data_IF_749239457500
#
_entry.id   IF_749239457500
#
_cell.length_a   1.000
_cell.length_b   1.000
_cell.length_c   1.000
_cell.angle_alpha   90.00
_cell.angle_beta   90.00
_cell.angle_gamma   90.00
#
_symmetry.space_group_name_H-M   'P 1'
#
loop_
_entity.id
_entity.type
_entity.pdbx_description
1 polymer ?
#
# COMPACT_ATOMS: atom_id res chain seq x y z
N UNK A 1 12.68 -15.95 10.41
CA UNK A 1 11.05 -15.91 10.22
C UNK A 1 11.29 -15.03 8.88
N UNK A 2 10.23 -15.14 8.14
CA UNK A 2 9.59 -13.48 7.37
C UNK A 2 9.31 -12.93 8.22
N UNK A 3 9.66 -11.49 7.70
CA UNK A 3 9.30 -10.39 8.90
C UNK A 3 7.85 -9.94 8.03
N UNK A 4 6.69 -9.63 9.00
CA UNK A 4 5.43 -9.25 8.12
C UNK A 4 4.79 -8.53 9.18
N UNK A 5 4.90 -7.05 7.91
CA UNK A 5 4.49 -6.11 8.65
C UNK A 5 2.55 -5.76 8.22
N UNK A 6 1.74 -5.61 9.06
CA UNK A 6 0.70 -4.66 8.48
C UNK A 6 0.36 -3.61 8.18
N UNK A 7 0.33 -2.64 7.62
CA UNK A 7 0.49 -1.13 6.83
C UNK A 7 -0.77 -1.09 6.33
N UNK A 8 -1.45 0.48 6.45
CA UNK A 8 -2.61 1.16 6.04
C UNK A 8 -2.41 1.83 4.82
N UNK A 9 -2.48 1.40 3.56
CA UNK A 9 -2.18 1.88 2.27
C UNK A 9 -3.07 2.76 2.44
N UNK A 10 -3.61 3.86 1.06
CA UNK A 10 -4.67 5.23 0.67
C UNK A 10 -5.24 3.96 -0.80
N UNK A 11 -6.31 3.74 -1.12
CA UNK A 11 -6.57 3.50 -2.28
C UNK A 11 -7.57 4.52 -2.88
N UNK A 12 -7.25 4.86 -3.86
CA UNK A 12 -8.13 5.63 -5.23
C UNK A 12 -9.65 4.97 -5.56
N UNK A 13 -10.52 5.57 -5.94
CA UNK A 13 -12.06 5.08 -6.70
C UNK A 13 -12.45 6.07 -7.58
N UNK A 14 -12.22 5.40 -8.94
CA UNK A 14 -12.40 6.25 -9.73
C UNK A 14 -13.77 7.95 -9.73
N UNK A 15 -14.24 7.81 -8.44
CA UNK A 15 -15.48 8.35 -8.39
C UNK A 15 -14.76 9.34 -7.25
N UNK A 16 -13.79 9.73 -6.63
CA UNK A 16 -12.78 10.52 -5.70
C UNK A 16 -13.05 10.16 -4.35
N UNK A 17 -13.58 9.02 -4.07
CA UNK A 17 -13.53 8.73 -2.48
C UNK A 17 -12.17 7.50 -2.16
N UNK A 18 -11.02 8.25 -1.50
CA UNK A 18 -10.04 7.58 -0.92
C UNK A 18 -10.47 7.14 -0.29
N UNK A 19 -10.05 5.89 0.28
CA UNK A 19 -10.42 5.14 1.15
C UNK A 19 -8.96 4.56 1.84
N UNK A 20 -8.49 3.75 2.85
CA UNK A 20 -7.72 3.45 3.50
C UNK A 20 -7.98 1.63 3.54
N UNK A 21 -6.81 0.55 3.44
CA UNK A 21 -7.07 -0.76 3.14
C UNK A 21 -5.64 -1.25 3.92
N UNK A 22 -6.13 -2.00 4.80
CA UNK A 22 -4.66 -2.82 6.15
C UNK A 22 -4.22 -4.09 5.02
N UNK A 23 -3.10 -3.97 4.71
CA UNK A 23 -2.57 -5.01 3.86
C UNK A 23 -1.16 -5.34 4.92
N UNK A 24 -1.04 -7.29 4.96
CA UNK A 24 -0.06 -7.52 5.46
C UNK A 24 0.90 -8.08 4.05
N UNK A 25 2.56 -7.56 4.42
CA UNK A 25 3.06 -7.64 3.44
C UNK A 25 4.59 -7.88 4.14
N UNK A 26 5.59 -8.76 3.60
CA UNK A 26 7.01 -9.52 3.87
C UNK A 26 7.87 -7.72 3.60
N UNK A 27 8.52 -7.54 4.52
CA UNK A 27 8.82 -6.46 5.21
C UNK A 27 10.63 -6.29 4.55
N UNK A 28 10.36 -6.63 3.39
CA UNK A 28 11.57 -6.36 2.64
C UNK A 28 11.49 -6.29 1.02
N UNK A 29 11.73 -5.17 0.33
CA UNK A 29 11.91 -4.66 -1.10
C UNK A 29 11.85 -5.80 -1.94
N UNK A 30 10.60 -5.87 -2.43
CA UNK A 30 10.58 -6.80 -3.57
C UNK A 30 11.42 -6.67 -4.99
N UNK A 31 12.17 -4.92 -5.02
CA UNK A 31 13.16 -5.63 -5.75
C UNK A 31 14.66 -5.77 -5.90
N UNK A 32 14.83 -5.83 -4.00
CA UNK A 32 16.15 -6.05 -4.33
C UNK A 32 16.46 -6.87 -2.58
N UNK A 33 15.54 -7.27 -2.26
CA UNK A 33 15.43 -8.30 -1.40
C UNK A 33 16.17 -7.51 -0.13
N UNK A 34 16.54 -5.88 0.23
CA UNK A 34 16.92 -5.21 1.26
C UNK A 34 15.54 -5.23 2.11
N UNK A 35 15.88 -4.76 3.44
CA UNK A 35 15.00 -4.51 4.39
C UNK A 35 14.53 -3.21 4.17
N UNK A 36 13.43 -3.20 4.21
CA UNK A 36 12.19 -1.85 4.30
C UNK A 36 12.63 -0.58 5.16
N UNK A 37 12.85 0.13 4.83
CA UNK A 37 12.43 1.54 6.15
C UNK A 37 11.37 1.04 7.50
N UNK A 38 11.49 2.08 8.57
CA UNK A 38 10.91 1.76 8.96
C UNK A 38 9.63 2.64 9.00
N UNK A 39 8.37 2.26 9.67
CA UNK A 39 6.72 2.44 9.47
C UNK A 39 7.21 3.32 10.24
N UNK A 40 6.36 4.55 9.76
CA UNK A 40 5.62 5.46 10.43
C UNK A 40 4.53 6.00 9.99
N UNK A 41 3.67 6.84 10.48
CA UNK A 41 2.23 7.24 9.99
C UNK A 41 2.50 8.58 9.29
N UNK A 42 1.31 8.92 8.06
CA UNK A 42 1.05 10.49 7.92
C UNK A 42 -0.11 10.75 7.47
N UNK A 43 -0.85 11.44 7.19
CA UNK A 43 -2.17 11.81 6.95
C UNK A 43 -2.33 12.39 5.39
N UNK A 44 -3.06 11.95 4.80
CA UNK A 44 -3.53 11.88 3.60
C UNK A 44 -5.08 13.37 3.90
N UNK A 45 -4.88 14.31 3.19
CA UNK A 45 -6.44 15.25 3.39
C UNK A 45 -6.82 14.92 2.50
N UNK A 46 -8.27 14.85 2.78
CA UNK A 46 -9.39 14.22 1.65
C UNK A 46 -10.86 15.57 2.06
N UNK A 47 -10.72 16.72 1.36
CA UNK A 47 -11.57 18.16 1.74
C UNK A 47 -11.28 18.40 2.68
N UNK A 48 -12.44 18.23 3.98
CA UNK A 48 -12.36 18.62 5.24
C UNK A 48 -11.94 17.34 6.30
N UNK A 49 -11.94 16.25 5.80
CA UNK A 49 -11.36 15.08 6.35
C UNK A 49 -9.87 14.54 6.01
N UNK A 50 -9.22 13.79 7.04
CA UNK A 50 -7.75 13.04 6.60
C UNK A 50 -7.79 11.53 6.77
N UNK A 51 -7.19 10.76 5.57
CA UNK A 51 -7.26 9.87 6.09
C UNK A 51 -5.80 9.37 6.70
N UNK A 52 -5.24 8.74 7.88
CA UNK A 52 -4.17 7.91 8.60
C UNK A 52 -3.80 6.78 8.12
N UNK A 53 -2.69 6.81 7.13
CA UNK A 53 -1.96 5.73 6.00
C UNK A 53 -0.59 5.78 6.92
N UNK A 54 0.32 4.53 6.25
CA UNK A 54 1.49 4.06 6.58
C UNK A 54 2.61 4.60 5.70
N UNK A 55 3.38 5.35 5.81
CA UNK A 55 4.21 5.39 4.71
C UNK A 55 5.83 5.11 4.80
N UNK A 56 6.97 4.42 4.32
CA UNK A 56 8.35 4.46 4.79
C UNK A 56 9.20 4.50 3.68
N UNK A 57 10.51 4.63 3.82
CA UNK A 57 11.65 5.42 3.31
C UNK A 57 12.46 3.85 3.11
N UNK A 58 12.69 3.76 1.67
CA UNK A 58 13.73 2.99 1.89
C UNK A 58 15.25 2.78 1.18
N UNK A 59 16.71 2.56 2.52
CA UNK A 59 17.51 2.50 2.34
C UNK A 59 17.69 2.31 1.08
N UNK A 60 17.38 0.95 0.29
CA UNK A 60 18.33 0.94 -0.78
C UNK A 60 17.66 1.96 -2.02
N UNK A 61 16.69 2.78 -1.87
CA UNK A 61 16.59 3.71 -2.90
C UNK A 61 15.10 3.43 -3.60
N UNK A 62 14.88 2.17 -3.16
CA UNK A 62 13.26 1.82 -4.37
C UNK A 62 12.44 2.28 -3.78
N UNK A 63 11.07 3.10 -4.67
CA UNK A 63 10.19 3.41 -4.50
C UNK A 63 9.19 2.14 -4.43
N UNK A 64 8.42 2.02 -2.81
CA UNK A 64 7.08 1.24 -2.79
C UNK A 64 5.61 2.54 -2.95
N UNK A 65 5.30 2.28 -4.32
CA UNK A 65 3.90 2.86 -4.78
C UNK A 65 2.90 1.91 -4.27
N UNK A 66 1.47 2.89 -3.90
CA UNK A 66 0.22 2.05 -3.13
C UNK A 66 0.07 0.65 -4.29
N UNK A 67 0.10 1.34 -5.67
CA UNK A 67 -0.34 0.42 -6.89
C UNK A 67 0.86 -1.18 -6.79
N UNK A 68 1.79 -0.99 -5.89
CA UNK A 68 3.31 -1.91 -5.67
C UNK A 68 2.66 -2.43 -4.38
N UNK A 69 2.19 -1.93 -3.63
CA UNK A 69 1.79 -2.67 -2.35
C UNK A 69 0.43 -3.48 -2.83
N UNK A 70 -0.14 -2.82 -3.22
CA UNK A 70 -1.17 -3.79 -3.56
C UNK A 70 -0.90 -5.10 -3.91
N UNK A 71 -0.01 -5.01 -5.50
CA UNK A 71 0.28 -5.89 -6.78
C UNK A 71 1.17 -6.85 -5.34
N UNK A 72 1.79 -6.65 -4.75
CA UNK A 72 2.39 -7.36 -3.65
C UNK A 72 1.61 -8.16 -2.51
N UNK A 73 0.19 -7.68 -1.99
CA UNK A 73 -0.37 -8.03 -1.20
C UNK A 73 -1.58 -9.28 -1.91
N UNK A 74 -1.45 -9.13 -3.03
CA UNK A 74 -2.33 -10.39 -4.41
C UNK A 74 -1.82 -11.53 -4.54
N UNK A 75 -0.42 -11.00 -4.67
CA UNK A 75 0.34 -12.40 -4.99
C UNK A 75 1.33 -12.75 -3.35
N UNK A 76 1.52 -12.19 -2.79
CA UNK A 76 2.25 -12.73 -1.13
C UNK A 76 1.59 -13.84 -0.35
N UNK A 77 0.50 -13.86 -0.59
CA UNK A 77 -0.67 -15.45 -0.08
C UNK A 77 -1.21 -15.31 1.31
N UNK A 78 -0.37 -13.92 2.05
CA UNK A 78 -0.62 -13.88 3.21
C UNK A 78 -2.36 -12.43 3.23
N UNK A 79 -2.92 -12.07 2.39
CA UNK A 79 -4.32 -11.13 2.08
C UNK A 79 -5.03 -12.35 1.45
N UNK A 80 -5.69 -13.25 2.00
CA UNK A 80 -6.56 -14.35 1.15
C UNK A 80 -7.87 -13.38 1.13
N UNK A 81 -8.27 -13.21 2.56
CA UNK A 81 -9.61 -13.11 2.86
C UNK A 81 -10.01 -11.50 2.01
N UNK A 82 -8.57 -10.57 1.47
CA UNK A 82 -8.56 -9.15 0.56
C UNK A 82 -8.34 -9.83 -0.84
N UNK A 83 -8.33 -10.53 -1.23
CA UNK A 83 -7.88 -11.15 -2.86
C UNK A 83 -9.35 -10.27 -3.64
N UNK A 84 -10.17 -10.54 -3.28
CA UNK A 84 -11.49 -10.02 -4.52
C UNK A 84 -11.41 -8.54 -4.28
N UNK A 85 -11.00 -8.10 -3.25
CA UNK A 85 -11.17 -6.39 -3.05
C UNK A 85 -10.25 -5.52 -3.84
N UNK A 86 -8.68 -6.10 -3.68
CA UNK A 86 -7.63 -6.13 -4.29
C UNK A 86 -7.81 -6.08 -6.06
N UNK A 87 -8.25 -7.58 -6.20
CA UNK A 87 -8.66 -7.65 -7.89
C UNK A 87 -9.21 -6.71 -8.02
N UNK A 88 -10.51 -6.21 -7.19
CA UNK A 88 -11.36 -5.47 -8.22
C UNK A 88 -10.24 -3.97 -8.48
N UNK A 89 -9.79 -3.27 -7.01
CA UNK A 89 -9.22 -1.90 -7.43
C UNK A 89 -8.22 -2.48 -8.18
N UNK A 90 -7.10 -3.36 -8.56
CA UNK A 90 -5.99 -3.53 -9.84
C UNK A 90 -6.74 -3.71 -10.75
N UNK A 91 -7.94 -4.56 -11.74
CA UNK A 91 -8.05 -4.81 -12.63
C UNK A 91 -9.62 -3.45 -13.14
N UNK A 92 -9.72 -2.64 -12.02
CA UNK A 92 -10.41 -1.41 -12.51
C UNK A 92 -9.84 -0.38 -12.82
N UNK A 93 -8.24 -0.18 -12.35
CA UNK A 93 -7.47 0.72 -12.83
C UNK A 93 -7.96 1.75 -11.37
N UNK A 94 -8.36 1.39 -10.36
CA UNK A 94 -8.30 2.19 -9.23
C UNK A 94 -7.09 2.01 -8.20
N UNK A 95 -6.56 1.76 -8.62
CA UNK A 95 -4.84 2.20 -7.76
C UNK A 95 -4.51 3.08 -8.36
N UNK A 96 -4.14 4.07 -8.40
CA UNK A 96 -3.50 5.28 -8.56
C UNK A 96 -2.30 5.50 -8.05
N UNK A 97 -1.08 5.36 -8.49
CA UNK A 97 0.14 6.24 -7.65
C UNK A 97 0.06 7.54 -7.61
N UNK A 98 -0.72 8.37 -7.56
CA UNK A 98 -0.83 9.66 -7.33
C UNK A 98 -1.24 10.25 -5.35
N UNK A 99 -0.16 9.86 -4.58
CA UNK A 99 -0.37 11.27 -3.74
C UNK A 99 1.02 11.68 -4.45
N UNK A 100 0.97 12.76 -5.20
CA UNK A 100 1.48 13.71 -5.23
C UNK A 100 1.30 15.16 -3.96
N UNK A 101 2.42 13.82 -3.02
CA UNK A 101 2.86 15.33 -1.56
C UNK A 101 3.53 16.23 -2.51
#
# INVERSE_FOLDING_TARGET
MPDIKQITVALSRTSLELCTLPLQVNWYCPRCNAPRGEVMQTQIPIGRQSLKVNFWVNPCGHHDSYRAMVSEAMTNGLNRRLQQVLNTYLNKGLVEDSYIG
#
